data_IF_560463312128
#
_entry.id   IF_560463312128
#
_cell.length_a   1.000
_cell.length_b   1.000
_cell.length_c   1.000
_cell.angle_alpha   90.00
_cell.angle_beta   90.00
_cell.angle_gamma   90.00
#
_symmetry.space_group_name_H-M   'P 1'
#
loop_
_entity.id
_entity.type
_entity.pdbx_description
1 polymer ?
#
# COMPACT_ATOMS: atom_id res chain seq x y z
N UNK A 1 10.59 -4.87 -13.09
CA UNK A 1 9.34 -4.92 -13.00
C UNK A 1 8.88 -4.14 -13.53
N UNK A 2 7.21 -4.28 -13.80
CA UNK A 2 6.65 -3.41 -14.54
C UNK A 2 6.15 -2.30 -13.76
N UNK A 3 4.79 -1.46 -14.63
CA UNK A 3 4.10 -0.41 -13.40
C UNK A 3 3.17 -0.29 -14.17
N UNK A 4 1.93 -0.31 -13.06
CA UNK A 4 0.55 -0.17 -13.48
C UNK A 4 -0.34 1.07 -13.71
N UNK A 5 -1.19 2.02 -14.46
CA UNK A 5 -2.08 2.82 -14.44
C UNK A 5 -3.00 2.05 -13.59
N UNK A 6 -3.72 2.86 -12.90
CA UNK A 6 -5.41 2.80 -12.36
C UNK A 6 -6.06 4.30 -12.35
N UNK A 7 -7.13 4.16 -12.72
CA UNK A 7 -7.93 5.30 -13.11
C UNK A 7 -9.07 5.25 -11.46
N UNK A 8 -8.61 6.22 -11.16
CA UNK A 8 -9.14 6.48 -9.59
C UNK A 8 -10.91 6.63 -9.65
N UNK A 9 -11.01 7.01 -10.39
CA UNK A 9 -12.42 7.13 -9.91
C UNK A 9 -13.74 6.04 -10.19
N UNK A 10 -12.80 4.67 -10.95
CA UNK A 10 -13.32 3.73 -10.95
C UNK A 10 -13.19 2.64 -9.77
N UNK A 11 -13.11 3.31 -9.12
CA UNK A 11 -12.66 2.12 -7.51
C UNK A 11 -13.83 0.95 -7.19
N UNK A 12 -13.36 -0.04 -6.86
CA UNK A 12 -14.27 -0.81 -6.29
C UNK A 12 -15.06 -0.19 -4.81
N UNK A 13 -16.17 -0.53 -4.34
CA UNK A 13 -16.46 -0.42 -3.35
C UNK A 13 -16.23 -1.34 -2.22
N UNK A 14 -15.54 -1.07 -1.69
CA UNK A 14 -14.64 -2.30 -0.22
C UNK A 14 -15.72 -2.05 1.21
N UNK A 15 -16.72 -1.84 1.20
CA UNK A 15 -17.69 -1.18 2.44
C UNK A 15 -17.84 -2.55 3.28
N UNK A 16 -18.41 -3.26 2.52
CA UNK A 16 -18.83 -4.88 3.08
C UNK A 16 -17.51 -5.57 3.24
N UNK A 17 -16.49 -5.30 2.45
CA UNK A 17 -14.94 -6.47 3.14
C UNK A 17 -14.62 -5.51 4.01
N UNK A 18 -14.71 -4.36 4.31
CA UNK A 18 -14.06 -3.68 5.29
C UNK A 18 -15.56 -3.73 6.46
N UNK A 19 -16.11 -3.46 6.89
CA UNK A 19 -17.16 -4.26 7.32
C UNK A 19 -17.49 -5.49 8.13
N UNK A 20 -16.83 -6.49 7.51
CA UNK A 20 -17.02 -7.88 7.39
C UNK A 20 -15.60 -8.40 8.48
N UNK A 21 -14.83 -7.78 8.11
CA UNK A 21 -13.60 -7.70 8.54
C UNK A 21 -13.23 -6.93 10.25
N UNK A 22 -13.99 -5.52 10.07
CA UNK A 22 -14.18 -5.13 11.66
C UNK A 22 -15.23 -6.06 12.27
N UNK A 23 -16.42 -6.72 12.32
CA UNK A 23 -17.31 -7.35 13.20
C UNK A 23 -17.08 -8.88 13.10
N UNK A 24 -15.97 -9.72 12.13
CA UNK A 24 -15.87 -10.86 12.43
C UNK A 24 -14.53 -11.18 13.24
N UNK A 25 -13.43 -10.66 12.38
CA UNK A 25 -12.10 -10.51 12.42
C UNK A 25 -11.12 -9.52 13.48
N UNK A 26 -12.37 -8.25 14.16
CA UNK A 26 -11.60 -7.03 14.65
C UNK A 26 -10.77 -6.53 14.28
N UNK A 27 -10.84 -6.28 12.66
CA UNK A 27 -9.45 -5.72 11.76
C UNK A 27 -9.89 -4.37 11.71
N UNK A 28 -9.55 -3.05 12.12
CA UNK A 28 -9.41 -1.91 11.56
C UNK A 28 -8.37 -1.35 10.43
N UNK A 29 -8.94 -0.44 9.84
CA UNK A 29 -7.83 -0.30 8.96
C UNK A 29 -7.92 1.39 9.27
N UNK A 30 -6.68 1.90 9.48
CA UNK A 30 -6.39 3.62 9.86
C UNK A 30 -5.25 3.67 9.37
N UNK A 31 -5.07 4.85 9.16
CA UNK A 31 -3.44 5.75 9.48
C UNK A 31 -3.04 5.94 10.41
N UNK A 32 -1.79 5.48 10.42
CA UNK A 32 -1.38 5.55 12.20
C UNK A 32 -0.48 6.86 11.90
N UNK A 33 -0.79 7.25 13.61
CA UNK A 33 0.01 8.99 13.71
C UNK A 33 1.09 8.71 14.03
N UNK A 34 2.34 9.86 14.12
CA UNK A 34 3.49 10.34 14.70
C UNK A 34 4.02 9.43 15.36
N UNK A 35 3.48 9.35 16.55
CA UNK A 35 4.52 8.44 18.06
C UNK A 35 4.06 6.58 17.66
N UNK A 36 3.81 6.30 16.37
CA UNK A 36 3.79 5.23 15.74
C UNK A 36 4.78 4.82 14.92
N UNK A 37 5.45 5.68 14.47
CA UNK A 37 6.62 6.01 13.52
C UNK A 37 7.51 4.77 13.73
N UNK A 38 7.89 4.43 14.92
CA UNK A 38 9.11 3.55 14.86
C UNK A 38 8.68 2.11 15.04
N UNK A 39 7.08 1.94 15.22
CA UNK A 39 6.45 0.26 15.87
C UNK A 39 6.04 0.10 14.30
N UNK A 40 5.66 0.77 13.32
CA UNK A 40 5.23 0.62 12.50
C UNK A 40 6.24 -0.16 11.14
N UNK A 41 7.31 1.44 11.26
CA UNK A 41 8.78 1.20 10.08
C UNK A 41 9.79 -0.47 11.06
N UNK A 42 9.61 -0.24 12.14
CA UNK A 42 10.54 -1.94 12.61
C UNK A 42 9.73 -2.80 12.35
N UNK A 43 8.57 -2.90 12.67
CA UNK A 43 7.65 -4.21 11.90
C UNK A 43 7.50 -4.14 10.37
N UNK A 44 7.64 -2.98 9.57
CA UNK A 44 7.99 -3.48 7.93
C UNK A 44 9.51 -3.83 7.53
N UNK A 45 10.50 -3.56 8.43
CA UNK A 45 11.77 -4.08 8.30
C UNK A 45 11.50 -4.96 8.71
N UNK A 46 10.95 -6.07 9.59
CA UNK A 46 10.81 -7.39 10.41
C UNK A 46 10.56 -8.54 9.79
N UNK A 47 9.28 -7.90 9.11
CA UNK A 47 8.80 -8.87 8.38
C UNK A 47 8.85 -8.88 6.70
N UNK A 48 8.89 -7.69 6.26
CA UNK A 48 9.51 -7.49 4.54
C UNK A 48 10.63 -7.23 4.28
N UNK A 49 11.32 -5.74 4.14
CA UNK A 49 12.77 -5.14 3.57
C UNK A 49 12.78 -4.19 3.99
N UNK A 50 14.23 -3.96 4.23
CA UNK A 50 14.74 -2.63 4.77
C UNK A 50 14.62 -1.09 3.75
N UNK A 51 14.12 -1.51 2.28
CA UNK A 51 13.78 -0.71 1.48
C UNK A 51 12.54 -0.22 1.39
N UNK A 52 11.64 -1.13 1.78
CA UNK A 52 10.18 -0.62 2.14
C UNK A 52 10.10 -0.17 3.33
N UNK A 53 10.48 -0.09 4.73
CA UNK A 53 11.11 0.35 5.70
C UNK A 53 11.19 1.75 5.78
N UNK A 54 12.54 2.34 4.97
CA UNK A 54 12.87 3.46 4.08
C UNK A 54 11.40 4.12 3.63
N UNK A 55 10.78 3.59 2.88
CA UNK A 55 9.77 4.31 2.01
C UNK A 55 8.63 4.39 3.34
N UNK A 56 8.40 3.83 3.98
CA UNK A 56 7.21 3.59 4.95
C UNK A 56 7.48 4.75 6.11
N UNK A 57 8.90 5.11 6.56
CA UNK A 57 9.41 6.30 6.99
C UNK A 57 9.50 7.37 6.28
N UNK A 58 9.62 7.19 5.20
CA UNK A 58 9.00 8.60 4.07
C UNK A 58 7.68 9.16 4.09
N UNK A 59 6.31 8.25 4.58
CA UNK A 59 4.96 8.21 4.77
C UNK A 59 4.57 8.48 5.80
N UNK A 60 5.81 8.56 6.91
CA UNK A 60 5.45 9.60 7.92
C UNK A 60 6.07 11.05 7.78
N UNK A 61 6.62 11.51 6.60
CA UNK A 61 6.75 13.10 6.76
C UNK A 61 5.46 13.83 6.42
N UNK A 62 4.39 12.98 6.11
CA UNK A 62 3.28 13.47 5.48
C UNK A 62 2.14 14.21 6.63
N UNK A 63 1.43 14.83 7.10
CA UNK A 63 0.46 15.02 8.01
C UNK A 63 -1.38 14.97 7.13
N UNK A 64 -1.63 14.40 7.03
CA UNK A 64 -1.96 12.79 7.95
C UNK A 64 -1.19 11.99 6.78
N UNK A 65 -0.65 11.05 7.70
CA UNK A 65 0.30 10.14 7.46
C UNK A 65 0.00 9.38 5.92
N UNK A 66 0.74 8.94 4.75
CA UNK A 66 0.69 8.17 3.82
C UNK A 66 0.81 6.71 3.73
N UNK A 67 0.73 6.36 5.03
CA UNK A 67 0.34 5.20 4.79
C UNK A 67 -0.82 4.29 5.56
N UNK A 68 -1.70 3.55 5.37
CA UNK A 68 -2.82 2.56 5.87
C UNK A 68 -1.65 1.42 6.53
N UNK A 69 -2.63 1.38 7.58
CA UNK A 69 -2.18 -0.10 8.77
C UNK A 69 -3.90 -0.73 8.73
N UNK A 70 -3.70 -2.41 8.51
CA UNK A 70 -4.39 -2.89 9.16
C UNK A 70 -4.32 -3.68 10.45
N UNK A 71 -4.81 -3.09 11.12
CA UNK A 71 -4.20 -4.16 12.88
C UNK A 71 -5.88 -3.94 13.44
N UNK A 72 -5.11 -6.14 14.57
CA UNK A 72 -6.09 -6.42 15.47
C UNK A 72 -5.31 -6.28 16.70
N UNK A 73 -6.07 -5.47 17.30
CA UNK A 73 -5.88 -4.64 18.75
C UNK A 73 -4.31 -4.17 18.58
N UNK A 74 -3.18 -4.50 19.59
CA UNK A 74 -1.63 -3.79 18.67
C UNK A 74 -0.79 -4.92 17.82
N UNK A 75 -1.41 -5.37 17.53
CA UNK A 75 -1.08 -6.45 16.08
C UNK A 75 -1.08 -5.83 14.66
N UNK A 76 0.03 -5.31 14.33
CA UNK A 76 0.06 -5.43 12.63
C UNK A 76 -0.11 -6.39 11.60
N UNK A 77 -1.17 -6.53 11.02
CA UNK A 77 -1.50 -7.53 10.08
C UNK A 77 -1.23 -7.35 8.61
N UNK A 78 -1.14 -6.15 8.06
CA UNK A 78 -0.72 -5.32 6.73
C UNK A 78 -0.27 -3.91 7.08
N UNK A 79 0.16 -3.17 5.55
CA UNK A 79 0.50 -2.16 5.29
C UNK A 79 0.46 -2.18 3.61
N UNK A 80 -0.17 -0.39 4.11
CA UNK A 80 -0.03 0.20 2.36
C UNK A 80 0.15 1.76 2.36
N UNK A 81 1.70 1.94 1.63
CA UNK A 81 1.93 3.50 1.35
C UNK A 81 1.54 4.04 0.11
N UNK A 82 1.35 4.82 -0.29
CA UNK A 82 1.33 5.92 -0.50
C UNK A 82 1.80 7.42 -0.85
N UNK A 83 2.03 7.88 -2.38
CA UNK A 83 3.50 9.50 -1.87
C UNK A 83 4.44 8.73 -1.31
N UNK A 84 5.17 7.81 -0.87
CA UNK A 84 6.39 7.93 -0.54
C UNK A 84 7.36 7.68 -1.21
N UNK A 85 7.26 6.79 -2.15
CA UNK A 85 8.48 6.79 -3.44
C UNK A 85 8.52 7.79 -3.93
N UNK A 86 7.33 8.11 -4.43
CA UNK A 86 7.26 9.34 -5.47
C UNK A 86 5.71 9.73 -5.70
N UNK A 87 5.48 10.87 -5.82
CA UNK A 87 4.31 11.69 -6.24
C UNK A 87 3.50 10.24 -7.04
N UNK A 88 2.39 10.74 -6.69
CA UNK A 88 1.02 9.50 -7.09
C UNK A 88 0.96 8.36 -7.34
N UNK A 89 2.87 7.98 -6.65
CA UNK A 89 2.68 6.19 -6.42
C UNK A 89 2.06 5.64 -5.17
N UNK A 90 1.10 4.36 -5.38
CA UNK A 90 0.98 3.54 -4.55
C UNK A 90 2.11 2.22 -4.46
N UNK A 91 2.61 1.97 -3.16
CA UNK A 91 3.02 0.79 -2.69
C UNK A 91 4.64 1.79 -1.86
N UNK A 92 5.35 1.22 -1.10
CA UNK A 92 5.24 -0.73 -0.83
C UNK A 92 4.07 -0.83 -0.36
N UNK A 93 3.37 -2.31 -0.05
CA UNK A 93 2.59 -3.02 0.58
C UNK A 93 2.65 -4.86 0.68
N UNK A 94 2.09 -4.33 1.78
CA UNK A 94 2.26 -5.88 2.22
C UNK A 94 1.23 -6.79 3.15
N UNK A 95 1.21 -8.19 3.50
CA UNK A 95 0.00 -8.38 4.41
C UNK A 95 1.05 -9.95 4.81
N UNK A 96 1.07 -9.95 6.17
CA UNK A 96 1.23 -11.24 6.48
C UNK A 96 1.11 -12.30 5.97
N UNK A 97 1.80 -13.37 5.97
CA UNK A 97 1.67 -14.64 4.96
C UNK A 97 0.48 -15.01 5.67
N UNK A 98 0.00 -15.39 6.86
CA UNK A 98 -1.27 -16.25 7.56
C UNK A 98 -2.33 -15.01 7.74
N UNK A 99 -2.35 -13.81 7.46
CA UNK A 99 -3.63 -12.78 7.13
C UNK A 99 -4.35 -12.98 5.65
N UNK A 100 -3.29 -12.87 4.70
CA UNK A 100 -3.86 -13.50 3.54
C UNK A 100 -4.99 -14.21 2.93
N UNK A 101 -5.24 -14.21 1.80
CA UNK A 101 -6.74 -14.48 1.10
C UNK A 101 -7.93 -14.29 2.09
N UNK A 102 -8.02 -12.76 3.16
CA UNK A 102 -8.94 -12.12 3.80
C UNK A 102 -9.42 -11.00 3.36
N UNK A 103 -9.23 -10.41 2.24
CA UNK A 103 -9.62 -9.69 1.90
C UNK A 103 -8.70 -8.13 2.59
N UNK A 104 -7.66 -8.06 3.28
CA UNK A 104 -7.16 -7.23 4.21
C UNK A 104 -6.16 -6.33 2.85
N UNK A 105 -5.37 -6.78 1.97
CA UNK A 105 -4.52 -6.85 0.95
C UNK A 105 -5.27 -5.59 -0.08
N UNK A 106 -6.82 -6.41 -0.40
CA UNK A 106 -8.08 -5.62 -1.53
C UNK A 106 -7.95 -4.32 -0.52
N UNK A 107 -8.36 -3.96 0.75
CA UNK A 107 -9.02 -3.00 1.45
C UNK A 107 -8.03 -1.70 1.79
N UNK A 108 -6.48 -2.17 2.30
CA UNK A 108 -5.93 -1.49 1.81
C UNK A 108 -5.25 -0.83 0.72
N UNK A 109 -5.03 -1.38 -0.34
CA UNK A 109 -5.33 -1.17 -1.66
C UNK A 109 -6.12 -0.08 -1.82
N UNK A 110 -7.47 -0.29 -1.76
CA UNK A 110 -8.38 0.58 -2.44
C UNK A 110 -8.33 2.14 -2.06
N UNK A 111 -7.83 1.72 0.19
CA UNK A 111 -7.77 3.19 1.05
C UNK A 111 -6.83 3.76 0.08
N UNK A 112 -5.81 3.47 -0.12
CA UNK A 112 -4.88 4.34 -0.41
C UNK A 112 -5.02 4.69 -2.01
N UNK A 113 -5.63 4.22 -2.61
CA UNK A 113 -6.02 4.45 -4.15
C UNK A 113 -7.11 5.58 -3.97
N UNK A 114 -8.01 5.67 -3.33
CA UNK A 114 -9.09 6.64 -2.46
C UNK A 114 -8.50 7.91 -1.85
N UNK A 115 -7.46 7.42 -1.09
CA UNK A 115 -6.25 8.46 -0.73
C UNK A 115 -5.88 9.46 -1.50
N UNK A 116 -5.21 8.71 -2.73
CA UNK A 116 -4.81 9.69 -3.89
C UNK A 116 -6.09 10.52 -4.99
N UNK A 117 -7.18 9.59 -4.74
CA UNK A 117 -7.63 10.38 -5.37
C UNK A 117 -8.87 12.06 -4.64
N UNK A 118 -8.60 11.89 -3.36
CA UNK A 118 -8.86 12.94 -2.37
C UNK A 118 -7.57 13.94 -2.50
N UNK A 119 -5.79 13.47 -2.75
CA UNK A 119 -5.36 14.48 -2.63
C UNK A 119 -5.22 15.20 -4.20
N UNK A 120 -6.31 14.92 -5.30
CA UNK A 120 -6.35 15.75 -6.27
C UNK A 120 -6.06 14.87 -7.95
N UNK A 121 -5.37 13.62 -7.43
CA UNK A 121 -5.06 12.95 -8.47
C UNK A 121 -6.32 12.25 -9.37
N UNK A 122 -6.70 12.16 -10.91
CA UNK A 122 -7.59 11.42 -11.65
C UNK A 122 -7.13 9.87 -12.10
N UNK A 123 -5.82 9.93 -11.87
CA UNK A 123 -5.23 8.09 -12.05
C UNK A 123 -3.98 8.04 -11.30
N UNK A 124 -3.48 6.88 -10.73
CA UNK A 124 -2.62 7.08 -9.92
C UNK A 124 -1.81 5.64 -10.66
N UNK A 125 0.00 5.46 -10.02
CA UNK A 125 0.74 4.81 -10.58
C UNK A 125 1.08 3.74 -9.56
N UNK A 126 0.89 2.36 -9.64
CA UNK A 126 1.24 1.39 -8.61
C UNK A 126 2.64 0.84 -9.21
N UNK A 127 3.62 0.50 -8.07
CA UNK A 127 4.96 1.08 -8.49
C UNK A 127 5.30 -0.76 -8.56
N UNK A 128 6.31 -1.26 -9.46
CA UNK A 128 7.12 -2.27 -9.42
C UNK A 128 6.12 -3.41 -8.82
N UNK A 129 5.00 -4.05 -9.78
CA UNK A 129 3.54 -4.96 -9.35
C UNK A 129 4.43 -6.16 -9.45
N UNK A 130 3.98 -6.78 -8.60
CA UNK A 130 4.46 -8.64 -8.48
C UNK A 130 3.25 -8.85 -7.76
N UNK A 131 2.02 -9.52 -7.90
CA UNK A 131 1.69 -10.25 -9.47
C UNK A 131 0.55 -9.22 -10.14
N UNK A 132 0.95 -8.82 -11.17
CA UNK A 132 0.37 -8.14 -12.01
C UNK A 132 -1.63 -7.66 -12.07
N UNK A 133 -1.54 -9.48 -12.25
CA UNK A 133 -3.21 -10.08 -12.26
C UNK A 133 -3.61 -9.79 -11.11
N UNK A 134 -3.61 -9.69 -10.23
CA UNK A 134 -4.12 -9.03 -8.65
C UNK A 134 -4.64 -7.57 -8.85
N UNK A 135 -3.67 -6.74 -9.33
CA UNK A 135 -4.23 -5.25 -9.32
C UNK A 135 -4.90 -5.01 -10.47
N UNK A 136 -4.82 -5.39 -11.86
CA UNK A 136 -5.73 -6.06 -12.93
C UNK A 136 -7.32 -6.23 -12.63
N UNK A 137 -7.46 -7.28 -11.55
CA UNK A 137 -8.62 -7.54 -11.10
C UNK A 137 -9.14 -7.10 -10.15
N UNK A 138 -8.39 -6.40 -9.19
CA UNK A 138 -8.70 -5.81 -8.06
C UNK A 138 -9.46 -4.19 -8.05
N UNK A 139 -8.54 -3.58 -9.12
CA UNK A 139 -8.87 -2.22 -9.55
C UNK A 139 -8.82 -1.80 -10.99
N UNK A 140 -8.70 -2.63 -11.71
CA UNK A 140 -8.81 -2.74 -13.19
C UNK A 140 -7.26 -2.15 -13.74
N UNK A 141 -6.49 -2.06 -12.60
CA UNK A 141 -5.13 -1.49 -13.05
C UNK A 141 -4.36 -2.28 -14.35
N UNK A 142 -3.90 -1.47 -15.33
CA UNK A 142 -3.27 -1.57 -16.56
C UNK A 142 -1.79 -1.68 -16.34
N UNK A 143 -1.13 -2.49 -17.36
CA UNK A 143 0.32 -2.03 -17.44
C UNK A 143 0.81 -0.77 -18.06
N UNK A 144 1.73 -0.34 -17.90
CA UNK A 144 1.87 1.11 -18.70
C UNK A 144 3.07 0.25 -19.47
N UNK A 145 2.96 0.67 -20.45
CA UNK A 145 3.84 0.55 -21.86
C UNK A 145 5.08 0.57 -21.38
N UNK A 146 6.37 -0.02 -21.28
CA UNK A 146 7.78 0.09 -21.39
C UNK A 146 8.15 0.84 -19.95
N UNK A 147 7.71 0.25 -19.22
CA UNK A 147 7.81 0.33 -17.67
C UNK A 147 8.86 -0.57 -17.07
N UNK A 148 9.49 -1.12 -17.66
CA UNK A 148 10.29 -2.04 -17.24
C UNK A 148 11.42 -1.55 -16.16
N UNK A 149 11.67 -0.20 -16.49
CA UNK A 149 12.86 1.11 -16.64
C UNK A 149 12.07 2.43 -15.95
N UNK A 150 11.75 2.01 -14.17
CA UNK A 150 11.02 3.03 -13.90
C UNK A 150 12.11 3.55 -12.57
N UNK A 151 11.28 4.59 -12.32
CA UNK A 151 12.16 5.80 -11.15
C UNK A 151 13.24 4.55 -10.52
N UNK A 152 12.73 3.03 -10.06
CA UNK A 152 14.12 2.51 -9.93
C UNK A 152 15.06 2.05 -10.54
N UNK A 153 14.88 2.43 -11.52
CA UNK A 153 16.15 2.29 -12.03
C UNK A 153 17.63 1.79 -11.78
N UNK A 154 17.92 2.95 -11.54
CA UNK A 154 19.62 3.71 -10.72
C UNK A 154 19.32 3.39 -9.39
N UNK A 155 18.38 2.67 -8.51
CA UNK A 155 18.15 2.14 -7.01
C UNK A 155 19.38 1.36 -6.45
N UNK A 156 20.28 2.11 -5.54
CA UNK A 156 21.72 1.62 -4.81
C UNK A 156 21.07 0.27 -4.13
N UNK A 157 21.98 -0.73 -3.98
CA UNK A 157 21.72 -2.23 -3.29
C UNK A 157 22.48 -1.81 -2.24
N UNK A 158 21.67 -2.65 -0.94
CA UNK A 158 22.42 -2.67 0.01
C UNK A 158 23.15 -4.08 0.12
N UNK A 159 24.09 -3.86 0.54
CA UNK A 159 25.67 -5.20 0.34
C UNK A 159 24.77 -6.32 1.04
N UNK A 160 24.87 -7.53 0.19
CA UNK A 160 24.64 -8.87 0.90
C UNK A 160 25.35 -9.04 1.92
#
# INVERSE_FOLDING_TARGET
MQDMLVRLLDLPDITKAEKQLLEKEHIVFRKPIPPEKSIVVNWVRENFSINWADETAAAFTHLPTTCFIAQREQSILGFACFESTAKNFFGPTGVLPSERKKDIGKVLLVKSLMALREMGYAYAIIGGVGPATYYEKTVGAKIIEKSERSIYQNLLKHPK
#
